data_IF_680506675313
#
_entry.id   IF_680506675313
#
_cell.length_a   1.000
_cell.length_b   1.000
_cell.length_c   1.000
_cell.angle_alpha   90.00
_cell.angle_beta   90.00
_cell.angle_gamma   90.00
#
_symmetry.space_group_name_H-M   'P 1'
#
loop_
_entity.id
_entity.type
_entity.pdbx_description
1 polymer ?
#
# COMPACT_ATOMS: atom_id res chain seq x y z
N UNK A 1 -15.97 -4.78 7.30
CA UNK A 1 -14.39 -5.41 7.21
C UNK A 1 -14.51 -3.44 6.80
N UNK A 2 -13.73 -2.49 7.78
CA UNK A 2 -13.54 -1.35 6.94
C UNK A 2 -12.85 -1.26 5.82
N UNK A 3 -12.89 -0.35 4.87
CA UNK A 3 -12.09 -0.24 4.07
C UNK A 3 -11.43 1.02 3.69
N UNK A 4 -9.95 1.00 3.11
CA UNK A 4 -9.33 2.28 3.50
C UNK A 4 -9.61 3.53 2.56
N UNK A 5 -10.69 3.12 1.91
CA UNK A 5 -11.24 5.00 1.43
C UNK A 5 -11.88 5.59 1.96
N UNK A 6 -12.82 4.83 3.59
CA UNK A 6 -13.30 5.48 4.28
C UNK A 6 -12.53 6.12 5.21
N UNK A 7 -11.01 5.79 5.54
CA UNK A 7 -10.24 6.50 6.81
C UNK A 7 -9.59 7.70 5.47
N UNK A 8 -9.11 7.25 4.47
CA UNK A 8 -8.36 8.11 3.23
C UNK A 8 -9.19 9.08 3.26
N UNK A 9 -10.95 9.68 2.70
CA UNK A 9 -11.66 10.83 2.66
C UNK A 9 -11.53 11.41 4.01
N UNK A 10 -11.08 11.26 4.99
CA UNK A 10 -10.92 12.24 6.31
C UNK A 10 -9.71 12.60 6.39
N UNK A 11 -8.38 12.57 5.71
CA UNK A 11 -7.45 12.87 5.71
C UNK A 11 -6.96 13.90 5.01
N UNK A 12 -6.73 15.00 5.34
CA UNK A 12 -6.08 16.23 4.37
C UNK A 12 -4.67 16.15 4.04
N UNK A 13 -4.55 15.80 2.89
CA UNK A 13 -3.17 15.48 1.55
C UNK A 13 -3.85 16.39 0.31
N UNK A 14 -2.98 16.83 0.02
CA UNK A 14 -3.34 17.96 -1.17
C UNK A 14 -2.79 16.77 -2.40
N UNK A 15 -3.75 17.32 -3.68
CA UNK A 15 -4.03 16.29 -4.73
C UNK A 15 -2.81 15.50 -5.35
N UNK A 16 -1.83 16.77 -5.51
CA UNK A 16 -1.03 15.69 -6.41
C UNK A 16 -0.08 14.88 -5.28
N UNK A 17 0.16 14.71 -4.06
CA UNK A 17 0.95 13.75 -3.04
C UNK A 17 -0.07 12.68 -2.91
N UNK A 18 -1.78 12.70 -3.53
CA UNK A 18 -2.28 11.73 -2.99
C UNK A 18 -2.13 10.20 -3.56
N UNK A 19 -1.16 10.37 -4.80
CA UNK A 19 -0.83 8.99 -5.87
C UNK A 19 0.19 8.45 -4.79
N UNK A 20 1.19 9.36 -4.25
CA UNK A 20 2.04 8.86 -3.39
C UNK A 20 1.83 8.15 -2.61
N UNK A 21 1.25 8.59 -2.01
CA UNK A 21 0.48 8.08 -0.20
C UNK A 21 -0.16 6.98 -0.41
N UNK A 22 -1.38 6.77 -1.62
CA UNK A 22 -1.80 5.97 -1.49
C UNK A 22 -0.83 4.38 -2.29
N UNK A 23 -0.04 4.48 -3.10
CA UNK A 23 1.02 3.53 -3.74
C UNK A 23 1.94 3.25 -2.18
N UNK A 24 2.47 4.04 -0.95
CA UNK A 24 2.79 3.84 0.24
C UNK A 24 2.07 2.88 0.91
N UNK A 25 0.35 3.03 1.00
CA UNK A 25 -0.39 2.37 1.99
C UNK A 25 -0.72 0.95 0.75
N UNK A 26 -0.95 0.64 -0.20
CA UNK A 26 -0.58 -0.54 -1.04
C UNK A 26 0.14 -0.97 -0.86
N UNK A 27 1.30 -0.50 -0.85
CA UNK A 27 2.85 -1.74 -1.04
C UNK A 27 2.59 -2.07 0.40
N UNK A 28 2.53 -1.21 1.40
CA UNK A 28 2.00 -1.94 3.28
C UNK A 28 0.89 -3.04 3.01
N UNK A 29 -0.15 -3.09 2.13
CA UNK A 29 -0.81 -3.86 2.14
C UNK A 29 -0.48 -5.26 1.20
N UNK A 30 0.15 -5.30 0.37
CA UNK A 30 0.87 -5.91 -0.25
C UNK A 30 2.08 -7.33 1.12
N UNK A 31 2.47 -6.26 1.06
CA UNK A 31 3.40 -7.00 2.09
C UNK A 31 3.06 -7.66 3.18
N UNK A 32 1.90 -7.26 3.94
CA UNK A 32 1.02 -8.08 5.08
C UNK A 32 0.60 -9.34 4.44
N UNK A 33 0.06 -8.89 3.14
CA UNK A 33 -1.20 -10.20 2.48
C UNK A 33 -0.19 -11.43 2.02
N UNK A 34 0.94 -10.53 1.52
CA UNK A 34 1.94 -11.66 0.93
C UNK A 34 2.75 -12.73 2.58
N UNK A 35 2.87 -12.06 3.14
CA UNK A 35 2.97 -12.81 4.66
C UNK A 35 2.09 -14.30 4.95
N UNK A 36 0.74 -13.91 4.66
CA UNK A 36 -0.02 -14.30 5.03
C UNK A 36 -0.78 -15.58 3.72
N UNK A 37 0.24 -15.21 2.25
CA UNK A 37 -0.50 -16.13 1.00
C UNK A 37 -0.48 -17.56 1.77
N UNK A 38 -1.72 -18.26 1.32
CA UNK A 38 -1.52 -19.96 1.25
C UNK A 38 -0.77 -20.11 -0.15
N UNK A 39 -0.36 -19.19 -0.95
CA UNK A 39 0.18 -19.66 -2.03
C UNK A 39 2.06 -19.92 -1.99
N UNK A 40 2.59 -18.72 -0.94
CA UNK A 40 3.58 -18.53 -0.34
C UNK A 40 3.86 -18.12 1.17
N UNK A 41 3.85 -18.85 1.75
CA UNK A 41 3.63 -18.32 3.36
C UNK A 41 4.79 -17.59 3.85
N UNK A 42 5.12 -16.45 4.08
CA UNK A 42 6.31 -15.64 4.92
C UNK A 42 6.90 -15.10 3.29
N UNK A 43 5.73 -14.62 2.77
CA UNK A 43 6.73 -13.99 1.29
C UNK A 43 7.24 -12.93 1.97
N UNK A 44 8.69 -12.50 2.11
CA UNK A 44 9.08 -11.66 2.02
C UNK A 44 9.80 -10.57 0.33
N UNK A 45 9.37 -11.43 -0.57
CA UNK A 45 10.63 -10.83 -2.13
C UNK A 45 9.83 -9.47 -2.33
N UNK A 46 8.19 -8.99 -1.99
CA UNK A 46 7.86 -8.12 -2.19
C UNK A 46 8.59 -6.49 -1.79
N UNK A 47 8.85 -7.07 -0.19
CA UNK A 47 9.51 -6.17 0.72
C UNK A 47 10.79 -6.30 0.55
N UNK A 48 11.84 -7.18 0.00
CA UNK A 48 12.77 -7.10 0.14
C UNK A 48 13.60 -6.19 -1.40
N UNK A 49 12.46 -6.40 -2.41
CA UNK A 49 12.61 -5.94 -3.47
C UNK A 49 12.37 -4.19 -4.00
N UNK A 50 11.48 -4.17 -2.94
CA UNK A 50 10.60 -2.55 -2.07
C UNK A 50 11.70 -1.57 -1.92
N UNK A 51 12.57 -2.55 -0.89
CA UNK A 51 13.64 -1.92 0.10
C UNK A 51 14.90 -1.53 -0.91
N UNK A 52 15.17 -1.83 -1.89
CA UNK A 52 16.07 -1.72 -2.92
C UNK A 52 15.85 -0.59 -3.57
N UNK A 53 14.74 0.07 -3.83
CA UNK A 53 14.09 0.96 -4.59
C UNK A 53 14.20 2.39 -3.92
N UNK A 54 14.27 3.69 -4.70
CA UNK A 54 14.27 4.66 -4.33
C UNK A 54 12.84 4.88 -4.62
N UNK A 55 12.56 5.93 -3.10
CA UNK A 55 11.12 6.19 -3.21
C UNK A 55 10.69 8.02 -4.13
N UNK A 56 11.26 8.01 -5.25
CA UNK A 56 11.31 8.75 -6.25
C UNK A 56 9.74 8.94 -7.13
N UNK A 57 9.93 10.15 -7.60
CA UNK A 57 8.58 10.33 -8.54
C UNK A 57 8.60 9.05 -9.52
N UNK A 58 10.00 9.71 -10.25
CA UNK A 58 9.98 7.96 -11.39
C UNK A 58 9.67 6.79 -11.12
N UNK A 59 9.76 6.42 -9.95
CA UNK A 59 9.59 4.68 -9.27
C UNK A 59 7.98 4.56 -8.97
N UNK A 60 7.27 5.58 -8.41
CA UNK A 60 6.26 5.09 -8.07
C UNK A 60 5.52 4.37 -8.77
N UNK A 61 5.23 4.88 -10.11
CA UNK A 61 4.28 3.68 -10.82
C UNK A 61 4.30 1.78 -11.26
N UNK A 62 6.18 2.25 -10.70
CA UNK A 62 6.91 0.61 -10.85
C UNK A 62 6.75 -0.09 -9.53
N UNK A 63 6.50 1.18 -8.70
CA UNK A 63 6.44 0.42 -7.75
C UNK A 63 4.59 -0.13 -7.45
N UNK A 64 3.87 0.70 -7.72
CA UNK A 64 2.22 0.08 -8.21
C UNK A 64 2.20 -1.02 -8.44
N UNK A 65 2.89 -0.89 -10.21
CA UNK A 65 2.86 -2.13 -11.09
C UNK A 65 3.27 -3.73 -10.55
N UNK A 66 4.00 -2.97 -9.82
CA UNK A 66 5.43 -4.23 -8.94
C UNK A 66 4.74 -5.02 -8.01
N UNK A 67 3.63 -4.06 -7.36
CA UNK A 67 2.65 -4.60 -6.07
C UNK A 67 1.77 -5.46 -6.34
N UNK A 68 0.66 -4.81 -7.62
CA UNK A 68 -0.06 -5.76 -8.68
C UNK A 68 0.55 -6.70 -9.16
N UNK A 69 1.45 -7.15 -9.52
CA UNK A 69 1.97 -8.08 -10.02
C UNK A 69 2.21 -9.53 -9.03
N UNK A 70 2.41 -8.62 -7.62
CA UNK A 70 2.59 -9.74 -6.40
C UNK A 70 1.24 -10.30 -5.70
N UNK A 71 -0.07 -9.24 -6.00
CA UNK A 71 -1.32 -9.31 -5.31
C UNK A 71 -1.35 -10.39 -6.59
N UNK A 72 -1.91 -10.32 -7.90
CA UNK A 72 -1.98 -11.35 -8.40
C UNK A 72 -1.34 -13.16 -8.79
N UNK A 73 0.35 -12.92 -8.85
CA UNK A 73 0.66 -13.82 -8.51
C UNK A 73 0.61 -15.00 -6.89
N UNK A 74 0.08 -14.05 -5.78
CA UNK A 74 -0.04 -14.61 -4.57
C UNK A 74 -1.60 -14.99 -4.53
N UNK A 75 -2.07 -14.45 -5.22
CA UNK A 75 -4.00 -14.54 -5.02
C UNK A 75 -4.15 -13.61 -3.34
N UNK A 76 -3.76 -12.52 -3.84
CA UNK A 76 -4.05 -12.04 -2.58
C UNK A 76 -5.26 -11.18 -2.65
N UNK A 77 -6.42 -11.28 -3.53
CA UNK A 77 -7.62 -10.65 -3.81
C UNK A 77 -8.09 -10.16 -2.50
N UNK A 78 -8.69 -9.33 -1.88
CA UNK A 78 -9.47 -8.45 -0.86
C UNK A 78 -9.99 -7.57 -1.41
N UNK A 79 -11.45 -7.18 -0.46
CA UNK A 79 -12.19 -5.99 -0.46
C UNK A 79 -11.55 -4.97 -0.24
N UNK A 80 -10.07 -5.21 0.72
CA UNK A 80 -9.06 -3.92 0.78
C UNK A 80 -7.90 -3.69 -0.29
N UNK A 81 -7.41 -4.48 -1.25
CA UNK A 81 -6.22 -4.65 -1.60
C UNK A 81 -7.33 -4.13 -3.37
N UNK A 82 -8.40 -4.66 -2.96
CA UNK A 82 -9.13 -4.07 -4.57
C UNK A 82 -9.77 -2.22 -4.11
N UNK A 83 -9.61 -2.18 -2.81
CA UNK A 83 -9.86 -0.52 -2.71
C UNK A 83 -9.24 0.34 -3.49
N UNK A 84 -7.77 -0.47 -2.31
CA UNK A 84 -6.63 0.08 -2.57
C UNK A 84 -5.89 0.61 -3.35
N UNK A 85 -6.66 -0.18 -4.57
CA UNK A 85 -5.70 -0.39 -6.02
C UNK A 85 -6.85 0.47 -7.03
N UNK A 86 -8.00 0.41 -6.57
CA UNK A 86 -8.84 1.89 -7.45
C UNK A 86 -8.71 3.10 -7.08
N UNK A 87 -8.50 3.28 -5.57
CA UNK A 87 -7.97 4.98 -4.92
C UNK A 87 -6.78 4.98 -5.65
N UNK A 88 -5.64 4.11 -6.15
CA UNK A 88 -4.86 4.25 -6.68
C UNK A 88 -4.88 5.10 -8.16
N UNK A 89 -5.65 4.35 -8.43
CA UNK A 89 -6.21 4.24 -10.16
C UNK A 89 -6.59 5.97 -10.16
N UNK A 90 -7.76 5.98 -9.62
CA UNK A 90 -8.57 6.92 -9.33
C UNK A 90 -8.03 8.63 -9.45
N UNK A 91 -6.50 8.64 -8.36
CA UNK A 91 -5.58 9.59 -7.92
C UNK A 91 -3.87 9.82 -8.94
N UNK A 92 -4.07 8.64 -9.94
CA UNK A 92 -3.04 8.83 -10.33
C UNK A 92 -3.53 10.59 -11.46
N UNK A 93 -2.01 10.90 -11.13
CA UNK A 93 -1.91 12.34 -11.34
C UNK A 93 -0.08 12.09 -12.43
N UNK A 94 -0.12 12.11 -13.52
CA UNK A 94 1.03 11.99 -14.25
C UNK A 94 2.03 13.66 -14.07
N UNK A 95 1.12 14.87 -13.76
CA UNK A 95 1.52 15.84 -14.09
C UNK A 95 1.87 16.39 -13.56
N UNK A 96 2.22 16.07 -11.82
CA UNK A 96 2.17 16.83 -10.86
C UNK A 96 3.76 16.84 -10.51
N UNK A 97 3.96 18.10 -10.19
CA UNK A 97 5.53 18.49 -10.02
C UNK A 97 5.78 18.63 -8.31
N UNK A 98 6.11 16.98 -8.30
CA UNK A 98 6.59 16.76 -6.98
C UNK A 98 8.01 16.75 -6.58
N UNK A 99 8.60 17.19 -5.85
CA UNK A 99 10.16 17.08 -5.06
C UNK A 99 9.90 15.72 -4.76
N UNK A 100 11.21 14.75 -5.07
CA UNK A 100 11.77 13.77 -4.48
C UNK A 100 11.38 13.45 -3.19
N UNK A 101 12.11 14.52 -2.27
CA UNK A 101 12.39 14.24 -1.10
C UNK A 101 10.31 14.39 -0.31
N UNK A 102 9.53 15.07 -1.04
CA UNK A 102 7.83 15.45 -0.89
C UNK A 102 7.32 14.19 -1.01
N UNK A 103 7.56 13.33 -2.31
CA UNK A 103 7.43 11.90 -2.72
C UNK A 103 7.54 10.90 -1.73
N UNK A 104 8.97 10.97 -1.03
CA UNK A 104 9.55 9.97 -0.63
C UNK A 104 8.31 10.21 1.18
N UNK A 105 7.98 11.31 1.57
CA UNK A 105 7.54 11.51 2.71
C UNK A 105 5.99 10.84 2.74
N UNK A 106 5.75 11.56 2.07
CA UNK A 106 3.79 10.87 1.55
C UNK A 106 3.95 9.25 1.45
N UNK A 107 4.93 8.77 0.73
CA UNK A 107 4.72 7.44 0.36
C UNK A 107 4.87 6.70 2.03
N UNK A 108 5.48 7.26 3.17
CA UNK A 108 6.03 6.36 3.73
C UNK A 108 4.39 6.99 4.91
N UNK A 109 4.23 8.19 5.17
CA UNK A 109 2.99 8.47 5.52
C UNK A 109 1.78 7.62 5.13
N UNK A 110 1.69 7.12 4.04
CA UNK A 110 0.64 6.33 3.74
C UNK A 110 0.80 4.73 4.11
N UNK A 111 2.42 4.28 3.94
CA UNK A 111 2.75 3.01 4.57
C UNK A 111 2.54 3.06 5.86
N UNK A 112 2.44 4.14 6.35
CA UNK A 112 2.84 4.40 7.86
C UNK A 112 1.04 3.93 8.55
N UNK A 113 0.33 4.65 7.82
CA UNK A 113 -1.27 5.29 8.21
C UNK A 113 -1.87 4.25 7.64
N UNK A 114 -1.69 3.46 6.52
CA UNK A 114 -1.92 1.95 6.71
C UNK A 114 -1.62 0.60 7.44
N UNK A 115 -0.68 0.80 8.07
CA UNK A 115 -0.49 0.02 9.01
C UNK A 115 -1.18 0.24 10.36
N UNK A 116 -1.64 1.91 11.05
CA UNK A 116 -2.69 2.42 11.65
C UNK A 116 -3.49 1.88 11.91
N UNK A 117 -4.30 1.82 10.43
CA UNK A 117 -5.79 1.53 9.77
C UNK A 117 -5.89 -0.12 10.01
N UNK A 118 -5.01 -0.87 9.84
CA UNK A 118 -4.79 -2.22 10.04
C UNK A 118 -5.08 -2.83 11.41
N UNK A 119 -4.36 -2.05 12.36
CA UNK A 119 -4.54 -2.45 13.94
C UNK A 119 -5.82 -1.93 14.43
N UNK A 120 -6.48 -0.37 13.82
CA UNK A 120 -7.57 -0.36 14.78
C UNK A 120 -8.93 -1.42 13.75
N UNK A 121 -8.77 -1.30 12.37
CA UNK A 121 -9.92 -2.14 12.28
C UNK A 121 -9.28 -3.83 11.43
N UNK A 122 -8.64 -4.37 12.28
CA UNK A 122 -8.42 -5.97 11.76
C UNK A 122 -9.66 -6.76 10.80
N UNK A 123 -9.17 -7.15 9.79
CA UNK A 123 -9.57 -8.30 9.11
C UNK A 123 -10.21 -9.09 10.43
N UNK A 124 -11.29 -9.40 9.93
CA UNK A 124 -11.96 -10.66 10.79
C UNK A 124 -11.01 -11.69 10.29
N UNK A 125 -10.50 -12.90 11.03
CA UNK A 125 -9.90 -14.24 10.76
C UNK A 125 -8.34 -13.80 10.57
N UNK A 126 -7.81 -12.66 11.12
CA UNK A 126 -6.42 -12.96 11.36
C UNK A 126 -6.36 -12.71 13.04
N UNK A 127 -6.72 -13.78 13.53
CA UNK A 127 -6.53 -14.19 14.88
C UNK A 127 -4.85 -13.80 15.42
N UNK A 128 -5.13 -13.28 16.16
CA UNK A 128 -4.55 -12.51 17.05
C UNK A 128 -3.20 -13.66 17.74
N UNK A 129 -2.21 -14.05 17.18
CA UNK A 129 -1.19 -14.32 17.26
C UNK A 129 0.20 -13.58 17.36
N UNK A 130 -0.29 -12.26 17.63
CA UNK A 130 0.59 -11.31 18.17
C UNK A 130 0.97 -11.46 19.54
N UNK A 131 1.28 -13.06 20.66
CA UNK A 131 1.73 -12.94 21.71
C UNK A 131 2.37 -14.04 21.19
N UNK A 132 3.81 -14.39 21.38
CA UNK A 132 4.76 -15.22 21.69
C UNK A 132 5.84 -15.15 21.34
#
# INVERSE_FOLDING_TARGET
MELFSEYFKNLNIEDDFKFAYLVGAYSKAIIDSSYYSEISKQNETFKKWLSNRQLIKSNLIKIFNKANEFERKLKLESSRNSDLSELITSNYNENANLRNSEVSFYFLRGFNDYKKFKQQYPSKGVNDDSKA
#
